data_IF_288292539427
#
_entry.id   IF_288292539427
#
_cell.length_a   1.000
_cell.length_b   1.000
_cell.length_c   1.000
_cell.angle_alpha   90.00
_cell.angle_beta   90.00
_cell.angle_gamma   90.00
#
_symmetry.space_group_name_H-M   'P 1'
#
loop_
_entity.id
_entity.type
_entity.pdbx_description
1 polymer ?
#
# COMPACT_ATOMS: atom_id res chain seq x y z
N UNK A 1 19.02 -3.11 -22.29
CA UNK A 1 18.54 -1.77 -22.64
C UNK A 1 17.84 -1.27 -20.79
N UNK A 2 18.14 -0.02 -20.74
CA UNK A 2 18.22 0.58 -19.78
C UNK A 2 17.07 2.05 -19.35
N UNK A 3 16.85 2.53 -18.01
CA UNK A 3 16.11 3.70 -17.65
C UNK A 3 17.33 4.30 -16.95
N UNK A 4 17.88 5.37 -18.02
CA UNK A 4 18.72 6.35 -17.56
C UNK A 4 18.26 7.57 -16.83
N UNK A 5 19.15 8.13 -15.75
CA UNK A 5 18.52 9.55 -15.32
C UNK A 5 17.44 9.30 -14.11
N UNK A 6 16.82 8.30 -13.82
CA UNK A 6 15.95 7.95 -12.70
C UNK A 6 16.72 6.91 -11.56
N UNK A 7 18.20 6.43 -11.37
CA UNK A 7 18.25 5.40 -10.08
C UNK A 7 18.98 6.31 -9.22
N UNK A 8 18.00 6.39 -7.89
CA UNK A 8 18.18 6.87 -6.54
C UNK A 8 18.58 5.84 -5.53
N UNK A 9 19.18 4.64 -6.19
CA UNK A 9 19.80 3.86 -5.00
C UNK A 9 20.72 2.61 -5.94
N UNK A 10 21.76 2.19 -5.59
CA UNK A 10 22.72 1.70 -6.17
C UNK A 10 23.12 0.44 -5.30
N UNK A 11 23.23 -1.22 -5.28
CA UNK A 11 23.96 -1.72 -4.59
C UNK A 11 23.96 -3.01 -5.23
N UNK A 12 25.07 -3.82 -4.45
CA UNK A 12 25.54 -5.07 -4.77
C UNK A 12 24.75 -6.01 -4.27
N UNK A 13 24.43 -7.19 -5.18
CA UNK A 13 23.90 -8.38 -4.94
C UNK A 13 24.30 -9.38 -4.90
N UNK A 14 23.60 -10.67 -4.11
CA UNK A 14 24.45 -12.22 -4.70
C UNK A 14 23.51 -12.74 -6.34
N UNK A 15 24.51 -13.01 -7.08
CA UNK A 15 23.98 -13.83 -7.98
C UNK A 15 22.96 -14.36 -8.01
N UNK A 16 21.43 -14.96 -8.51
CA UNK A 16 20.94 -15.57 -8.18
C UNK A 16 19.64 -15.46 -7.44
N UNK A 17 19.78 -14.44 -6.30
CA UNK A 17 19.17 -13.91 -5.60
C UNK A 17 18.03 -12.78 -6.12
N UNK A 18 17.28 -13.16 -5.55
CA UNK A 18 15.76 -11.68 -5.78
C UNK A 18 15.65 -10.57 -5.27
N UNK A 19 17.28 -10.56 -4.61
CA UNK A 19 17.55 -9.49 -3.73
C UNK A 19 16.75 -7.70 -4.19
N UNK A 20 16.92 -7.72 -5.39
CA UNK A 20 17.07 -6.52 -6.39
C UNK A 20 15.48 -6.26 -6.92
N UNK A 21 15.15 -7.21 -6.83
CA UNK A 21 13.36 -7.39 -7.32
C UNK A 21 12.60 -6.50 -5.12
N UNK A 22 12.98 -7.60 -4.41
CA UNK A 22 12.67 -7.32 -2.85
C UNK A 22 13.33 -5.88 -2.31
N UNK A 23 14.13 -5.10 -2.22
CA UNK A 23 15.04 -4.07 -2.43
C UNK A 23 13.86 -3.29 -3.13
N UNK A 24 13.57 -3.47 -4.44
CA UNK A 24 12.73 -2.27 -4.92
C UNK A 24 10.93 -2.55 -4.17
N UNK A 25 10.89 -3.64 -4.16
CA UNK A 25 9.05 -3.96 -3.73
C UNK A 25 9.17 -3.18 -1.89
N UNK A 26 10.41 -2.99 -1.60
CA UNK A 26 10.15 -2.63 -0.10
C UNK A 26 10.70 -1.36 -0.28
N UNK A 27 10.55 -0.38 -0.99
CA UNK A 27 10.68 0.41 -0.97
C UNK A 27 9.69 1.22 -1.94
N UNK A 28 8.67 2.37 -1.54
CA UNK A 28 8.13 3.08 -2.25
C UNK A 28 8.12 4.22 -3.08
N UNK A 29 9.33 4.50 -3.64
CA UNK A 29 9.80 5.39 -4.07
C UNK A 29 10.51 4.28 -5.63
N UNK A 30 10.90 3.37 -5.10
CA UNK A 30 10.73 2.26 -6.87
C UNK A 30 9.72 1.97 -7.10
N UNK A 31 9.74 1.91 -8.49
CA UNK A 31 8.91 1.89 -9.64
C UNK A 31 9.30 0.88 -10.53
N UNK A 32 10.93 1.06 -10.74
CA UNK A 32 11.79 -0.16 -11.42
C UNK A 32 13.35 -0.36 -11.40
N UNK A 33 14.07 -1.45 -12.36
CA UNK A 33 15.49 -1.40 -11.49
C UNK A 33 16.07 -1.93 -12.96
N UNK A 34 17.15 -1.26 -13.07
CA UNK A 34 18.40 -2.32 -13.87
C UNK A 34 19.42 -2.57 -12.78
N UNK A 35 19.53 -3.82 -13.85
CA UNK A 35 20.18 -5.04 -13.37
C UNK A 35 21.65 -4.68 -14.31
N UNK A 36 23.23 -5.12 -13.49
CA UNK A 36 24.16 -5.29 -14.33
C UNK A 36 24.83 -7.06 -13.93
N UNK A 37 24.09 -8.08 -14.80
CA UNK A 37 24.57 -9.65 -14.09
C UNK A 37 25.93 -9.89 -14.54
N UNK A 38 26.86 -9.22 -15.14
CA UNK A 38 28.38 -9.52 -14.80
C UNK A 38 29.02 -8.98 -13.60
N UNK A 39 28.53 -8.27 -12.70
CA UNK A 39 29.09 -7.31 -11.59
C UNK A 39 27.84 -7.31 -10.61
N UNK A 40 27.00 -7.99 -10.96
CA UNK A 40 25.98 -8.40 -9.81
C UNK A 40 25.33 -6.84 -8.87
N UNK A 41 25.63 -5.88 -10.00
CA UNK A 41 24.99 -4.43 -9.38
C UNK A 41 23.44 -4.71 -9.57
N UNK A 42 22.52 -3.90 -8.72
CA UNK A 42 21.25 -3.87 -8.55
C UNK A 42 21.42 -1.73 -8.81
N UNK A 43 20.22 -1.13 -9.47
CA UNK A 43 19.73 0.47 -10.13
C UNK A 43 18.52 0.41 -9.32
N UNK A 44 17.95 0.68 -8.41
CA UNK A 44 17.25 1.02 -8.17
C UNK A 44 16.19 2.31 -8.94
N UNK A 45 15.13 2.50 -9.72
CA UNK A 45 14.96 3.48 -10.29
C UNK A 45 13.41 4.34 -10.07
N UNK A 46 13.11 5.18 -9.62
CA UNK A 46 11.78 5.98 -9.57
C UNK A 46 10.73 6.26 -10.05
N UNK A 47 11.30 5.81 -11.41
CA UNK A 47 10.04 5.95 -12.77
C UNK A 47 10.52 4.37 -13.69
N UNK A 48 9.49 4.29 -14.51
CA UNK A 48 9.43 3.48 -15.58
C UNK A 48 9.59 4.18 -16.96
N UNK A 49 9.86 2.96 -17.97
CA UNK A 49 10.21 3.09 -18.80
C UNK A 49 8.93 3.84 -19.97
N UNK A 50 7.74 3.35 -19.46
CA UNK A 50 6.55 4.11 -19.70
C UNK A 50 6.35 5.36 -19.58
N UNK A 51 6.38 6.10 -18.19
CA UNK A 51 6.72 7.17 -17.99
C UNK A 51 7.70 8.02 -18.24
N UNK A 52 9.02 7.69 -18.82
CA UNK A 52 9.85 8.43 -19.46
C UNK A 52 10.82 7.30 -20.19
N UNK A 53 9.85 7.14 -21.80
CA UNK A 53 10.64 6.54 -23.19
C UNK A 53 11.54 7.28 -23.89
N UNK A 54 11.85 8.34 -23.76
CA UNK A 54 13.17 9.10 -23.72
C UNK A 54 14.39 9.00 -23.07
N UNK A 55 14.00 8.19 -21.77
CA UNK A 55 15.37 8.02 -20.99
C UNK A 55 15.72 6.50 -21.27
N UNK A 56 14.85 6.36 -22.29
CA UNK A 56 14.70 4.13 -21.99
C UNK A 56 15.79 4.08 -23.35
N UNK A 57 17.29 3.75 -23.28
CA UNK A 57 18.35 3.47 -24.02
C UNK A 57 18.84 2.06 -24.55
N UNK A 58 19.37 1.92 -25.30
CA UNK A 58 20.83 0.69 -25.41
C UNK A 58 21.93 0.75 -24.45
N UNK A 59 21.91 -0.49 -23.58
CA UNK A 59 23.16 -0.86 -23.10
C UNK A 59 23.29 -2.14 -23.16
N UNK A 60 25.00 -2.30 -23.56
CA UNK A 60 25.40 -3.66 -23.67
C UNK A 60 25.39 -4.85 -22.19
N UNK A 61 25.84 -4.02 -21.11
CA UNK A 61 26.05 -4.77 -20.03
C UNK A 61 24.55 -4.38 -18.97
N UNK A 62 23.72 -4.06 -19.24
CA UNK A 62 22.85 -3.96 -17.84
C UNK A 62 20.99 -4.03 -18.86
N UNK A 63 20.38 -4.60 -17.82
CA UNK A 63 19.32 -5.03 -17.92
C UNK A 63 17.89 -4.25 -17.31
N UNK A 64 17.11 -3.48 -18.08
CA UNK A 64 15.96 -2.99 -17.63
C UNK A 64 14.87 -3.87 -16.69
N UNK A 65 14.65 -4.07 -15.46
CA UNK A 65 13.41 -5.00 -15.09
C UNK A 65 12.51 -4.00 -14.26
N UNK A 66 11.11 -4.18 -14.98
CA UNK A 66 9.98 -3.82 -14.30
C UNK A 66 9.68 -4.17 -13.08
N UNK A 67 9.08 -4.36 -12.05
CA UNK A 67 8.41 -4.70 -10.95
C UNK A 67 7.11 -5.07 -11.12
N UNK A 68 6.77 -6.04 -11.61
CA UNK A 68 5.35 -6.38 -11.83
C UNK A 68 5.52 -8.36 -11.98
N UNK A 69 4.76 -9.04 -11.21
CA UNK A 69 3.91 -10.23 -11.75
C UNK A 69 3.33 -10.02 -12.74
N UNK A 70 3.59 -9.44 -14.14
CA UNK A 70 2.92 -8.66 -14.78
C UNK A 70 1.96 -7.80 -14.50
N UNK A 71 2.01 -6.64 -14.01
CA UNK A 71 1.73 -5.59 -13.51
C UNK A 71 2.27 -4.83 -12.17
N UNK A 72 2.72 -3.67 -12.05
CA UNK A 72 2.94 -2.85 -11.25
C UNK A 72 2.33 -2.74 -9.68
N UNK A 73 2.58 -2.40 -8.90
CA UNK A 73 1.87 -2.78 -7.34
C UNK A 73 1.41 -1.17 -7.10
N UNK A 74 0.64 -0.37 -7.60
CA UNK A 74 0.10 0.78 -8.27
C UNK A 74 -0.79 1.33 -7.08
N UNK A 75 -1.30 2.66 -6.53
CA UNK A 75 -2.09 3.00 -5.77
C UNK A 75 -3.24 2.91 -6.39
N UNK A 76 -4.63 2.59 -5.61
CA UNK A 76 -6.35 2.48 -6.22
C UNK A 76 -6.28 3.85 -5.84
N UNK A 77 -5.92 4.85 -5.12
CA UNK A 77 -6.43 6.01 -5.27
C UNK A 77 -7.17 6.63 -3.89
N UNK A 78 -7.38 5.64 -2.93
CA UNK A 78 -7.71 6.06 -1.63
C UNK A 78 -7.45 7.69 -1.35
N UNK A 79 -6.24 7.71 -1.81
CA UNK A 79 -6.10 9.21 -0.79
C UNK A 79 -6.92 10.12 -1.66
N UNK A 80 -7.21 9.69 -2.95
CA UNK A 80 -8.00 10.94 -3.92
C UNK A 80 -9.49 10.80 -3.69
N UNK A 81 -10.02 11.97 -3.16
CA UNK A 81 -11.24 11.92 -3.51
C UNK A 81 -12.35 12.26 -4.42
N UNK A 82 -11.30 12.17 -5.92
CA UNK A 82 -12.00 12.29 -7.33
C UNK A 82 -11.88 10.89 -7.66
N UNK A 83 -10.96 10.04 -7.16
CA UNK A 83 -10.86 8.59 -7.38
C UNK A 83 -11.81 7.94 -6.88
N UNK A 84 -11.79 7.88 -5.36
CA UNK A 84 -12.56 7.17 -4.41
C UNK A 84 -13.11 8.26 -3.60
N UNK A 85 -14.50 8.65 -3.66
CA UNK A 85 -15.64 9.70 -3.10
C UNK A 85 -15.49 9.48 -1.70
N UNK A 86 -15.82 10.45 -0.85
CA UNK A 86 -16.24 10.39 0.63
C UNK A 86 -17.57 8.95 0.60
N UNK A 87 -18.43 9.02 0.17
CA UNK A 87 -19.57 8.08 0.16
C UNK A 87 -18.83 6.47 -0.09
N UNK A 88 -17.88 5.95 -0.33
CA UNK A 88 -17.24 4.83 -0.35
C UNK A 88 -16.26 4.69 0.38
N UNK A 89 -15.96 5.42 1.84
CA UNK A 89 -15.17 5.25 2.90
C UNK A 89 -16.54 5.54 3.96
N UNK A 90 -16.73 3.99 4.40
CA UNK A 90 -17.52 3.91 5.69
C UNK A 90 -16.94 2.93 7.26
N UNK A 91 -17.26 3.45 7.87
CA UNK A 91 -16.59 2.50 8.98
C UNK A 91 -18.20 2.04 10.41
N UNK A 92 -17.61 0.86 10.91
CA UNK A 92 -18.69 0.36 12.05
C UNK A 92 -19.14 1.70 12.74
N UNK A 93 -18.22 2.58 13.11
CA UNK A 93 -18.65 3.65 14.20
C UNK A 93 -17.56 5.10 13.95
N UNK A 94 -17.61 5.89 14.24
CA UNK A 94 -16.63 7.03 14.39
C UNK A 94 -17.11 7.79 15.55
N UNK A 95 -16.11 8.05 16.12
CA UNK A 95 -15.55 8.93 17.44
C UNK A 95 -16.72 10.33 17.36
N UNK A 96 -15.96 11.63 16.69
CA UNK A 96 -17.30 12.54 16.29
C UNK A 96 -17.26 13.16 14.29
N UNK A 97 -17.62 14.18 14.48
CA UNK A 97 -17.57 15.11 13.29
C UNK A 97 -16.35 15.49 12.71
N UNK A 98 -15.21 15.60 13.32
CA UNK A 98 -13.61 16.01 12.85
C UNK A 98 -12.84 14.09 12.92
N UNK A 99 -13.55 12.97 12.63
CA UNK A 99 -13.09 11.72 12.93
C UNK A 99 -13.80 11.21 12.29
N UNK A 100 -14.84 11.01 11.07
CA UNK A 100 -15.46 10.89 10.25
C UNK A 100 -14.95 9.63 9.24
N UNK A 101 -15.41 8.71 8.87
CA UNK A 101 -14.75 7.29 7.61
C UNK A 101 -13.87 8.24 7.04
N UNK A 102 -14.26 8.98 6.24
CA UNK A 102 -13.17 9.55 5.00
C UNK A 102 -12.58 10.46 5.06
N UNK A 103 -11.93 10.90 6.55
CA UNK A 103 -10.92 11.24 6.74
C UNK A 103 -10.04 10.01 7.07
N UNK A 104 -10.05 9.20 7.12
CA UNK A 104 -9.14 7.91 7.04
C UNK A 104 -8.68 7.13 5.82
N UNK A 105 -8.45 8.23 5.10
CA UNK A 105 -7.90 8.38 3.73
C UNK A 105 -5.69 8.40 4.15
N UNK A 106 -5.43 8.09 3.34
CA UNK A 106 -3.44 8.28 3.38
C UNK A 106 -3.88 10.06 2.94
N UNK A 107 -2.63 10.62 3.79
CA UNK A 107 -1.92 11.92 4.17
C UNK A 107 -3.57 12.57 3.73
N UNK A 108 -4.41 12.49 4.66
CA UNK A 108 -5.64 13.38 4.52
C UNK A 108 -5.27 14.32 5.82
N UNK A 109 -5.56 15.17 5.58
CA UNK A 109 -5.80 17.02 5.83
C UNK A 109 -6.74 17.78 6.35
N UNK A 110 -8.16 17.15 6.02
CA UNK A 110 -9.29 17.86 6.39
C UNK A 110 -9.87 17.16 7.74
N UNK A 111 -10.55 17.64 8.06
CA UNK A 111 -11.01 17.63 9.79
C UNK A 111 -10.17 17.47 10.62
N UNK A 112 -9.84 16.23 11.60
CA UNK A 112 -8.49 15.82 12.41
C UNK A 112 -7.79 15.04 11.36
N UNK A 113 -7.97 14.23 10.32
CA UNK A 113 -6.94 14.38 9.51
C UNK A 113 -6.36 12.56 9.69
N UNK A 114 -7.59 11.91 10.55
CA UNK A 114 -8.12 10.20 10.38
C UNK A 114 -9.42 10.03 10.25
N UNK A 115 -9.84 8.56 10.48
CA UNK A 115 -10.96 8.30 11.39
C UNK A 115 -10.26 7.66 12.55
N UNK A 116 -11.07 7.87 13.17
CA UNK A 116 -10.74 7.05 14.67
C UNK A 116 -12.62 6.48 15.55
N UNK A 117 -11.97 5.28 15.40
CA UNK A 117 -13.46 4.53 16.12
C UNK A 117 -14.41 5.21 17.33
N UNK A 118 -15.50 5.33 17.58
CA UNK A 118 -16.60 5.33 18.88
C UNK A 118 -15.95 5.36 20.17
N UNK A 119 -15.05 4.01 20.32
CA UNK A 119 -14.49 3.40 21.36
C UNK A 119 -13.43 3.08 21.08
N UNK A 120 -12.18 3.05 22.13
CA UNK A 120 -11.16 2.25 21.85
C UNK A 120 -10.89 1.08 22.27
N UNK A 121 -11.98 0.49 23.01
CA UNK A 121 -11.90 -0.89 23.30
C UNK A 121 -12.74 -2.16 22.68
N UNK A 122 -13.55 -1.38 21.65
CA UNK A 122 -14.42 -2.26 20.51
C UNK A 122 -13.48 -2.96 19.39
N UNK A 123 -13.05 -4.14 20.04
CA UNK A 123 -12.00 -5.12 18.73
C UNK A 123 -12.79 -5.34 17.63
N UNK A 124 -14.19 -5.32 17.41
CA UNK A 124 -14.72 -5.55 15.98
C UNK A 124 -14.99 -4.44 15.41
N UNK A 125 -14.81 -2.69 16.10
CA UNK A 125 -14.48 -1.78 15.02
C UNK A 125 -13.63 -1.94 14.00
N UNK A 126 -14.06 -1.15 12.70
CA UNK A 126 -13.65 -1.28 11.36
C UNK A 126 -13.49 -0.21 10.55
N UNK A 127 -12.58 0.28 9.61
CA UNK A 127 -12.61 1.32 8.47
C UNK A 127 -13.01 0.57 7.48
N UNK A 128 -13.61 1.03 6.88
CA UNK A 128 -13.69 0.00 5.22
C UNK A 128 -14.00 0.92 4.06
N UNK A 129 -13.04 0.74 3.20
CA UNK A 129 -13.24 0.83 1.54
C UNK A 129 -13.27 0.39 0.73
N UNK A 130 -14.61 1.11 -0.03
CA UNK A 130 -15.46 0.46 -0.90
C UNK A 130 -14.48 1.25 -2.59
N UNK A 131 -13.78 0.00 -3.63
CA UNK A 131 -12.80 0.35 -4.55
C UNK A 131 -13.85 0.79 -5.89
N UNK A 132 -15.28 0.63 -5.66
CA UNK A 132 -16.12 0.68 -6.49
C UNK A 132 -16.27 -0.28 -7.49
N UNK A 133 -15.28 -0.95 -7.96
CA UNK A 133 -15.04 -2.56 -8.86
C UNK A 133 -14.17 -3.24 -8.13
N UNK A 134 -14.07 -5.04 -8.69
CA UNK A 134 -13.49 -5.52 -8.18
C UNK A 134 -11.97 -5.57 -8.77
N UNK A 135 -10.73 -5.20 -7.54
CA UNK A 135 -9.47 -5.49 -8.46
C UNK A 135 -8.55 -6.52 -7.92
N UNK A 136 -7.37 -6.47 -8.21
CA UNK A 136 -6.40 -7.35 -7.74
C UNK A 136 -5.61 -6.92 -6.24
N UNK A 137 -5.43 -6.91 -4.99
CA UNK A 137 -5.01 -6.40 -4.41
C UNK A 137 -3.63 -6.83 -3.66
N UNK A 138 -2.23 -6.20 -4.02
CA UNK A 138 -0.94 -6.43 -3.80
C UNK A 138 -0.09 -6.16 -2.88
N UNK A 139 -0.93 -4.88 -2.00
CA UNK A 139 -0.35 -4.33 -0.99
C UNK A 139 -1.64 -3.48 -0.45
N UNK A 140 -1.40 -2.89 1.17
CA UNK A 140 -2.03 -2.00 1.84
C UNK A 140 -0.94 -0.84 2.81
N UNK A 141 -1.48 0.27 2.62
CA UNK A 141 -1.03 1.25 3.58
C UNK A 141 -1.91 2.04 4.57
N UNK A 142 -0.62 2.08 6.26
CA UNK A 142 -1.90 2.60 7.15
C UNK A 142 -0.21 3.62 7.70
N UNK A 143 -1.22 4.78 8.16
CA UNK A 143 -0.78 5.90 8.76
C UNK A 143 -1.31 5.95 10.16
N UNK A 144 -1.00 7.03 11.28
CA UNK A 144 -1.17 7.20 12.52
C UNK A 144 -1.99 8.69 12.14
N UNK A 145 -2.61 8.99 13.43
CA UNK A 145 -3.52 10.72 13.58
C UNK A 145 -2.53 12.37 13.31
N UNK A 146 -2.69 12.34 12.71
CA UNK A 146 -2.11 13.92 12.21
C UNK A 146 -1.74 14.68 13.66
N UNK A 147 -2.37 14.82 14.29
CA UNK A 147 -2.93 15.68 15.51
C UNK A 147 -2.21 15.69 16.75
N UNK A 148 -2.32 14.58 16.79
CA UNK A 148 -1.76 14.12 17.94
C UNK A 148 -0.50 12.57 18.49
N UNK A 149 -0.22 12.22 19.25
CA UNK A 149 0.39 10.67 18.92
C UNK A 149 -0.62 9.30 19.70
N UNK A 150 -0.65 9.39 18.51
CA UNK A 150 -2.08 8.47 18.41
C UNK A 150 -2.27 7.99 17.05
N UNK A 151 -1.84 6.23 16.86
CA UNK A 151 -2.00 5.42 15.88
C UNK A 151 -2.08 3.78 15.95
N UNK A 152 -2.42 3.25 15.25
CA UNK A 152 -2.82 1.76 15.38
C UNK A 152 -1.62 0.79 15.25
N UNK A 153 -1.17 0.49 16.10
CA UNK A 153 0.21 -0.72 16.21
C UNK A 153 -0.15 -1.69 15.57
N UNK A 154 -1.36 -2.61 15.50
CA UNK A 154 -1.10 -4.09 14.88
C UNK A 154 -2.86 -3.37 14.57
N UNK A 155 -3.21 -4.68 13.05
CA UNK A 155 -4.45 -4.23 12.79
C UNK A 155 -4.21 -6.00 11.63
N UNK A 156 -5.80 -5.91 11.47
CA UNK A 156 -5.98 -7.38 10.37
C UNK A 156 -7.13 -6.73 9.48
N UNK A 157 -7.02 -7.70 8.51
CA UNK A 157 -8.01 -7.38 7.98
C UNK A 157 -9.08 -8.36 6.70
N UNK A 158 -10.35 -7.84 6.21
CA UNK A 158 -10.98 -9.15 5.65
C UNK A 158 -11.45 -8.26 4.76
N UNK A 159 -11.91 -8.80 3.49
CA UNK A 159 -12.08 -8.91 2.07
C UNK A 159 -13.26 -8.63 1.56
N UNK A 160 -13.88 -8.48 0.77
CA UNK A 160 -15.19 -8.88 -0.16
C UNK A 160 -15.03 -8.54 -1.18
N UNK A 161 -15.71 -8.92 -2.36
CA UNK A 161 -16.22 -8.74 -3.56
C UNK A 161 -17.81 -8.82 -3.82
N UNK A 162 -18.62 -8.55 -3.12
CA UNK A 162 -19.91 -8.12 -2.59
C UNK A 162 -20.77 -7.40 -2.03
N UNK A 163 -19.58 -7.24 -0.48
CA UNK A 163 -20.23 -6.23 0.83
C UNK A 163 -20.75 -7.47 1.49
N UNK A 164 -20.99 -8.34 1.50
CA UNK A 164 -21.68 -9.51 1.98
C UNK A 164 -21.00 -10.53 2.40
N UNK A 165 -20.46 -11.10 1.85
CA UNK A 165 -19.45 -12.21 2.12
C UNK A 165 -18.23 -11.66 3.05
N UNK A 166 -17.63 -11.61 3.82
CA UNK A 166 -16.52 -11.73 4.22
C UNK A 166 -15.15 -12.32 4.83
N UNK A 167 -14.34 -12.44 4.00
CA UNK A 167 -13.23 -13.68 3.89
C UNK A 167 -12.22 -12.78 5.15
N UNK A 168 -11.38 -13.67 6.15
CA UNK A 168 -10.47 -13.01 6.74
C UNK A 168 -9.28 -13.05 5.77
N UNK A 169 -8.11 -12.50 5.94
CA UNK A 169 -7.10 -12.48 5.05
C UNK A 169 -5.81 -12.99 5.87
N UNK A 170 -5.18 -13.72 4.73
CA UNK A 170 -4.38 -15.03 6.03
C UNK A 170 -3.18 -15.27 4.80
N UNK A 171 -2.33 -15.55 5.33
CA UNK A 171 -0.63 -15.90 5.11
C UNK A 171 -0.68 -17.31 5.61
N UNK A 172 -0.02 -17.96 4.53
CA UNK A 172 0.11 -19.70 4.67
C UNK A 172 -1.01 -20.52 5.61
N UNK A 173 -2.50 -20.04 5.36
CA UNK A 173 -3.57 -20.34 6.27
C UNK A 173 -3.53 -20.13 7.89
N UNK A 174 -3.35 -19.06 8.14
CA UNK A 174 -3.25 -18.45 9.18
C UNK A 174 -3.83 -17.19 8.96
N UNK A 175 -4.84 -16.51 10.10
CA UNK A 175 -5.06 -15.10 9.99
C UNK A 175 -4.00 -14.15 9.99
N UNK A 176 -3.68 -13.38 9.22
CA UNK A 176 -2.61 -12.49 9.56
C UNK A 176 -3.16 -11.34 10.25
N UNK A 177 -1.81 -10.86 11.32
CA UNK A 177 -2.02 -9.37 11.72
C UNK A 177 -0.70 -9.05 11.66
N UNK A 178 -1.13 -7.49 11.22
CA UNK A 178 -0.41 -6.78 10.54
C UNK A 178 0.50 -5.90 11.55
N UNK A 179 1.42 -5.82 11.35
CA UNK A 179 2.61 -4.63 12.49
C UNK A 179 2.24 -3.60 11.56
N UNK A 180 1.41 -2.51 12.49
CA UNK A 180 0.69 -1.11 12.50
C UNK A 180 2.47 -0.20 12.38
N UNK A 181 2.25 1.14 12.40
CA UNK A 181 2.70 2.28 13.10
C UNK A 181 2.96 2.15 14.05
N UNK A 182 4.35 2.85 14.37
CA UNK A 182 5.12 3.08 15.15
C UNK A 182 5.09 4.90 15.92
N UNK A 183 4.52 5.49 14.96
CA UNK A 183 4.59 7.00 14.99
C UNK A 183 2.98 7.72 14.24
N UNK A 184 2.70 8.53 14.30
CA UNK A 184 1.73 9.54 14.07
C UNK A 184 1.75 9.90 12.44
N UNK A 185 3.14 9.92 11.54
CA UNK A 185 3.26 10.30 10.43
C UNK A 185 3.87 9.23 8.91
N UNK A 186 4.81 8.45 9.67
CA UNK A 186 5.44 7.75 9.36
C UNK A 186 3.91 7.23 8.28
N UNK A 187 4.39 6.35 6.90
CA UNK A 187 3.65 5.51 6.15
C UNK A 187 4.32 4.12 6.15
N UNK A 188 3.12 2.98 6.63
CA UNK A 188 3.67 1.52 6.92
C UNK A 188 2.83 0.45 5.81
N UNK A 189 3.90 0.53 4.83
CA UNK A 189 3.59 -0.40 3.41
C UNK A 189 3.30 -1.64 4.12
N UNK A 190 2.44 -2.74 3.51
CA UNK A 190 2.83 -4.20 3.62
C UNK A 190 2.07 -4.86 2.64
N UNK A 191 3.14 -5.57 1.79
CA UNK A 191 2.70 -6.34 0.48
C UNK A 191 1.92 -7.81 0.81
N UNK A 192 0.89 -7.48 0.40
CA UNK A 192 0.61 -9.01 0.74
C UNK A 192 0.77 -10.29 -0.47
N UNK A 193 0.96 -11.60 0.41
CA UNK A 193 2.08 -12.16 -0.06
C UNK A 193 0.80 -13.50 -0.99
N UNK A 194 -0.40 -13.32 -1.17
CA UNK A 194 -1.36 -13.62 -2.20
C UNK A 194 -1.89 -12.73 -2.80
N UNK A 195 -2.46 -12.73 -4.44
CA UNK A 195 -2.68 -11.19 -4.62
C UNK A 195 -4.55 -12.13 -4.54
N UNK A 196 -5.32 -10.66 -3.27
CA UNK A 196 -6.17 -10.82 -3.30
C UNK A 196 -6.87 -10.47 -4.29
N UNK A 197 -8.57 -11.18 -5.04
CA UNK A 197 -9.46 -10.13 -5.55
C UNK A 197 -10.26 -9.64 -4.42
N UNK A 198 -11.01 -8.61 -4.46
CA UNK A 198 -11.88 -7.92 -3.86
C UNK A 198 -12.11 -6.45 -4.19
N UNK A 199 -13.43 -5.98 -3.67
CA UNK A 199 -13.94 -4.54 -3.88
C UNK A 199 -14.03 -3.89 -2.63
N UNK A 200 -13.95 -4.53 -1.44
CA UNK A 200 -14.37 -3.91 -0.40
C UNK A 200 -13.39 -4.63 0.20
N UNK A 201 -12.62 -3.73 1.64
CA UNK A 201 -11.60 -3.79 2.37
C UNK A 201 -12.30 -3.66 3.91
N UNK A 202 -11.92 -3.96 4.43
CA UNK A 202 -11.85 -3.69 5.83
C UNK A 202 -10.75 -3.83 7.11
N UNK A 203 -10.29 -2.97 7.23
CA UNK A 203 -8.77 -2.47 8.79
C UNK A 203 -9.74 -2.67 10.18
N UNK A 204 -9.63 -3.51 10.76
CA UNK A 204 -10.06 -3.97 11.91
C UNK A 204 -8.46 -3.64 12.55
N UNK A 205 -8.47 -2.59 13.32
CA UNK A 205 -7.81 -2.12 14.01
C UNK A 205 -7.53 -2.80 15.71
N UNK A 206 -6.37 -3.66 16.43
CA UNK A 206 -6.52 -4.76 17.21
C UNK A 206 -5.56 -3.90 18.42
N UNK A 207 -4.07 -3.47 18.36
CA UNK A 207 -3.42 -2.47 19.16
C UNK A 207 -3.16 -1.21 18.28
N UNK A 208 -3.09 -0.33 19.87
CA UNK A 208 -2.79 1.18 19.47
C UNK A 208 -2.32 1.80 20.53
N UNK A 209 -1.64 2.92 20.14
CA UNK A 209 -0.84 3.87 21.14
C UNK A 209 -2.13 4.79 21.32
N UNK A 210 -2.61 5.04 22.66
CA UNK A 210 -3.96 6.42 22.85
C UNK A 210 -5.08 6.09 22.54
N UNK A 211 -5.09 5.38 21.29
CA UNK A 211 -6.42 5.40 20.22
C UNK A 211 -6.38 4.64 18.70
N UNK A 212 -6.94 3.75 18.22
CA UNK A 212 -6.96 3.03 17.30
C UNK A 212 -7.22 3.83 16.20
N UNK A 213 -6.59 5.27 15.58
CA UNK A 213 -6.85 6.00 14.77
C UNK A 213 -6.28 5.60 13.27
N UNK A 214 -6.84 5.67 12.17
CA UNK A 214 -6.27 4.72 10.76
C UNK A 214 -6.36 6.26 9.33
N UNK A 215 -5.59 6.22 9.26
CA UNK A 215 -5.47 6.48 7.47
C UNK A 215 -4.55 5.51 6.79
N UNK A 216 -5.53 4.88 5.63
CA UNK A 216 -5.22 4.48 5.16
C UNK A 216 -5.19 4.18 3.43
N UNK A 217 -4.27 3.51 2.68
CA UNK A 217 -4.52 3.71 1.23
C UNK A 217 -4.36 1.71 0.52
N UNK A 218 -4.57 1.61 -0.64
CA UNK A 218 -4.86 0.29 -0.79
C UNK A 218 -4.31 0.19 -2.57
N UNK A 219 -3.09 -0.73 -2.88
CA UNK A 219 -2.77 -0.75 -4.04
C UNK A 219 -3.15 -1.87 -4.35
N UNK A 220 -3.05 -2.08 -6.35
CA UNK A 220 -3.71 -2.91 -7.08
C UNK A 220 -2.81 -3.23 -8.40
N UNK A 221 -2.74 -4.25 -8.38
CA UNK A 221 -2.06 -4.72 -9.81
C UNK A 221 -2.23 -4.33 -11.08
N UNK A 222 -1.19 -3.19 -11.39
CA UNK A 222 -1.51 -2.57 -13.07
C UNK A 222 -1.12 -3.86 -13.85
N UNK A 223 -2.55 -3.97 -14.40
CA UNK A 223 -2.47 -4.99 -15.58
C UNK A 223 -2.18 -3.97 -16.31
N UNK A 224 -1.23 -3.11 -16.90
CA UNK A 224 -1.34 -2.14 -18.70
C UNK A 224 -1.33 -3.18 -19.54
N UNK A 225 -2.54 -3.36 -20.11
CA UNK A 225 -2.74 -4.10 -20.86
C UNK A 225 -3.01 -2.95 -21.57
N UNK A 226 -2.46 -2.71 -22.59
CA UNK A 226 -2.52 -1.74 -24.42
C UNK A 226 -1.26 -0.82 -24.35
#
# INVERSE_FOLDING_TARGET
>A
MILKGHTYKTFKFTPGALECREACLADVRCQSYNVVMFIAICELNNRTKEARPEDFVKDKDRYYMAIGPKGGCGPVGVADTNTIPDARMTASSFYDSYRHPYYGRLNETRGSGAWCPKTKSNRTDYLQVDMGEVRFLCAVATQGYRRSSVWTTSYKLQLSTDGVTWNTYEETNIEKVFRGNSDRNSIVKHLLKNEFKARYVRFYPLKYNSWPCLRVELFEVNTSYT
#
